data_IF_586157263559
#
_entry.id   IF_586157263559
#
_cell.length_a   1.000
_cell.length_b   1.000
_cell.length_c   1.000
_cell.angle_alpha   90.00
_cell.angle_beta   90.00
_cell.angle_gamma   90.00
#
_symmetry.space_group_name_H-M   'P 1'
#
loop_
_entity.id
_entity.type
_entity.pdbx_description
1 polymer ?
#
# COMPACT_ATOMS: atom_id res chain seq x y z
N UNK A 1 -26.32 12.64 13.46
CA UNK A 1 -25.04 12.07 13.46
C UNK A 1 -24.37 11.70 11.77
N UNK A 2 -24.28 12.44 10.89
CA UNK A 2 -24.39 11.99 9.57
C UNK A 2 -22.59 11.53 9.23
N UNK A 3 -22.89 10.24 9.03
CA UNK A 3 -21.83 9.97 8.26
C UNK A 3 -22.41 9.12 7.13
N UNK A 4 -21.69 10.02 6.02
CA UNK A 4 -21.24 10.08 4.42
C UNK A 4 -20.15 9.25 3.38
N UNK A 5 -20.15 8.30 2.83
CA UNK A 5 -19.73 7.73 1.67
C UNK A 5 -19.60 8.77 0.42
N UNK A 6 -18.25 9.42 0.40
CA UNK A 6 -18.51 10.31 -0.99
C UNK A 6 -17.51 9.73 -1.97
N UNK A 7 -18.15 9.45 -3.44
CA UNK A 7 -17.45 8.71 -4.61
C UNK A 7 -17.06 9.96 -5.35
N UNK A 8 -15.82 9.89 -5.93
CA UNK A 8 -15.14 11.15 -6.53
C UNK A 8 -15.40 9.89 -7.89
N UNK A 9 -16.00 11.16 -9.11
CA UNK A 9 -15.79 10.66 -10.28
C UNK A 9 -14.42 10.90 -11.07
N UNK A 10 -14.27 9.98 -11.79
CA UNK A 10 -12.77 9.99 -12.48
C UNK A 10 -13.42 10.78 -13.82
N UNK A 11 -12.45 11.52 -14.29
CA UNK A 11 -12.21 12.58 -15.65
C UNK A 11 -12.43 10.88 -16.39
N UNK A 12 -13.77 11.09 -17.09
CA UNK A 12 -14.07 10.16 -18.39
C UNK A 12 -13.21 10.55 -19.51
N UNK A 13 -12.16 9.80 -19.45
CA UNK A 13 -11.00 9.59 -20.69
C UNK A 13 -11.53 8.36 -21.68
N UNK A 14 -12.02 8.75 -22.64
CA UNK A 14 -12.02 7.96 -24.04
C UNK A 14 -11.02 6.96 -24.02
N UNK A 15 -11.13 5.86 -24.75
CA UNK A 15 -10.02 4.61 -25.38
C UNK A 15 -8.93 5.68 -25.96
N UNK A 16 -8.19 6.07 -25.50
CA UNK A 16 -6.87 6.58 -26.44
C UNK A 16 -5.10 6.95 -25.46
N UNK A 17 -4.63 6.27 -25.65
CA UNK A 17 -3.06 6.14 -25.66
C UNK A 17 -2.47 7.66 -25.76
N UNK A 18 -2.23 7.90 -24.69
CA UNK A 18 -1.68 9.78 -24.26
C UNK A 18 -1.06 9.80 -22.84
N UNK A 19 0.52 9.79 -22.96
CA UNK A 19 1.10 10.58 -21.93
C UNK A 19 0.63 11.90 -21.58
N UNK A 20 0.01 12.85 -20.35
CA UNK A 20 -0.27 13.40 -20.04
C UNK A 20 0.07 13.51 -18.37
N UNK A 21 0.46 14.14 -17.89
CA UNK A 21 0.59 14.59 -16.52
C UNK A 21 -0.43 15.40 -15.95
N UNK A 22 -1.30 15.25 -15.44
CA UNK A 22 -2.31 16.70 -15.38
C UNK A 22 -2.96 16.00 -13.64
N UNK A 23 -2.70 16.57 -12.42
CA UNK A 23 -3.19 16.42 -11.82
C UNK A 23 -4.40 17.47 -11.92
N UNK A 24 -6.03 16.80 -12.16
CA UNK A 24 -6.56 16.46 -12.42
C UNK A 24 -7.44 17.30 -11.10
N UNK A 25 -7.96 18.48 -11.11
CA UNK A 25 -8.68 19.15 -9.77
C UNK A 25 -9.53 18.31 -9.67
N UNK A 26 -10.76 17.11 -9.74
CA UNK A 26 -11.52 16.48 -9.05
C UNK A 26 -11.83 17.84 -8.24
N UNK A 27 -13.22 17.20 -8.20
CA UNK A 27 -14.36 18.16 -7.00
C UNK A 27 -13.68 18.17 -5.11
N UNK A 28 -13.11 18.90 -4.93
CA UNK A 28 -12.56 19.08 -3.51
C UNK A 28 -13.53 18.94 -2.64
N UNK A 29 -13.85 17.86 -1.79
CA UNK A 29 -15.25 17.49 -0.74
C UNK A 29 -14.32 18.46 0.34
N UNK A 30 -14.85 19.06 1.40
CA UNK A 30 -14.73 19.79 2.67
C UNK A 30 -15.12 19.21 3.40
N UNK A 31 -14.26 19.47 4.80
CA UNK A 31 -14.69 18.69 6.35
C UNK A 31 -15.74 19.86 6.16
N UNK A 32 -17.19 19.13 6.81
CA UNK A 32 -18.21 19.81 6.91
C UNK A 32 -18.74 19.57 8.48
N UNK A 33 -18.77 20.13 9.41
CA UNK A 33 -18.96 20.55 11.20
C UNK A 33 -20.54 19.21 11.69
N UNK A 34 -20.47 18.94 12.06
CA UNK A 34 -21.05 17.49 12.43
C UNK A 34 -21.17 16.10 11.27
N UNK A 35 -20.33 16.30 10.55
CA UNK A 35 -20.39 14.64 9.49
C UNK A 35 -18.68 14.72 9.51
N UNK A 36 -19.40 13.09 9.31
CA UNK A 36 -17.96 12.13 9.45
C UNK A 36 -17.93 11.72 7.55
N UNK A 37 -16.90 12.04 7.18
CA UNK A 37 -16.78 11.81 5.48
C UNK A 37 -15.96 11.02 5.26
N UNK A 38 -16.08 9.53 4.25
CA UNK A 38 -14.99 9.17 3.89
C UNK A 38 -15.15 8.82 2.37
N UNK A 39 -14.09 9.38 1.79
CA UNK A 39 -14.18 9.60 0.44
C UNK A 39 -13.02 8.49 -0.47
N UNK A 40 -13.61 8.21 -1.55
CA UNK A 40 -12.77 7.37 -2.24
C UNK A 40 -11.99 7.95 -3.73
N UNK A 41 -10.85 7.60 -4.01
CA UNK A 41 -9.90 8.13 -5.64
C UNK A 41 -11.15 8.55 -6.32
N UNK A 42 -10.85 9.40 -7.08
CA UNK A 42 -11.56 9.32 -8.97
C UNK A 42 -11.55 7.88 -9.13
N UNK A 43 -12.56 7.60 -9.73
CA UNK A 43 -12.52 6.50 -10.25
C UNK A 43 -13.30 6.79 -12.05
N UNK A 44 -13.71 6.34 -12.58
CA UNK A 44 -14.51 5.52 -13.69
C UNK A 44 -15.88 5.32 -13.63
N UNK A 45 -17.16 5.57 -14.06
CA UNK A 45 -18.23 4.66 -14.05
C UNK A 45 -18.23 3.02 -13.43
N UNK A 46 -17.64 2.58 -14.35
CA UNK A 46 -16.98 1.10 -14.36
C UNK A 46 -16.67 0.82 -13.29
N UNK A 47 -15.78 1.34 -12.10
CA UNK A 47 -15.39 1.17 -11.03
C UNK A 47 -15.85 1.73 -10.10
N UNK A 48 -17.64 2.29 -9.87
CA UNK A 48 -18.49 2.28 -8.64
C UNK A 48 -18.03 1.74 -7.62
N UNK A 49 -18.27 0.68 -7.98
CA UNK A 49 -18.19 -0.63 -6.83
C UNK A 49 -17.33 -0.49 -6.05
N UNK A 50 -15.74 -0.54 -6.69
CA UNK A 50 -14.79 -0.30 -6.30
C UNK A 50 -14.78 1.39 -5.02
N UNK A 51 -15.24 2.20 -5.74
CA UNK A 51 -15.41 3.45 -4.98
C UNK A 51 -16.22 3.67 -4.08
N UNK A 52 -17.07 2.79 -3.86
CA UNK A 52 -17.54 2.46 -2.76
C UNK A 52 -17.17 1.94 -1.47
N UNK A 53 -16.36 0.97 -1.82
CA UNK A 53 -15.44 0.10 -0.88
C UNK A 53 -14.57 1.20 -0.19
N UNK A 54 -13.58 1.57 -1.02
CA UNK A 54 -12.69 2.37 -1.26
C UNK A 54 -13.29 3.80 0.05
N UNK A 55 -14.30 4.51 0.06
CA UNK A 55 -14.91 5.47 0.58
C UNK A 55 -15.85 5.10 1.95
N UNK A 56 -16.25 3.40 1.88
CA UNK A 56 -16.72 2.86 3.00
C UNK A 56 -15.47 2.41 3.79
N UNK A 57 -14.05 2.23 3.32
CA UNK A 57 -12.69 2.03 4.48
C UNK A 57 -12.52 3.30 5.53
N UNK A 58 -12.10 4.32 4.41
CA UNK A 58 -11.91 6.10 4.19
C UNK A 58 -13.14 6.22 5.53
N UNK A 59 -14.69 5.93 5.43
CA UNK A 59 -15.20 6.38 6.61
C UNK A 59 -15.11 5.81 7.77
N UNK A 60 -14.85 3.95 7.85
CA UNK A 60 -14.51 3.51 8.94
C UNK A 60 -13.36 3.72 9.79
N UNK A 61 -12.19 4.67 9.09
CA UNK A 61 -11.09 5.29 9.73
C UNK A 61 -10.96 6.50 9.85
N UNK A 62 -12.46 7.06 9.66
CA UNK A 62 -12.76 8.66 10.32
C UNK A 62 -13.71 8.18 11.24
N UNK A 63 -13.97 7.27 11.31
CA UNK A 63 -15.00 7.17 12.44
C UNK A 63 -14.31 6.93 13.81
N UNK A 64 -13.36 5.84 13.81
CA UNK A 64 -12.70 5.39 14.43
C UNK A 64 -11.44 6.37 15.19
N UNK A 65 -11.12 7.26 14.16
CA UNK A 65 -10.06 8.29 14.83
C UNK A 65 -10.61 9.44 15.06
N UNK A 66 -12.06 9.84 14.88
CA UNK A 66 -12.73 11.17 14.95
C UNK A 66 -11.92 12.00 14.10
N UNK A 67 -12.00 11.68 13.24
CA UNK A 67 -11.55 12.30 12.12
C UNK A 67 -12.91 13.33 11.70
N UNK A 68 -13.27 14.50 11.02
CA UNK A 68 -14.36 14.46 10.13
C UNK A 68 -14.43 14.32 8.72
N UNK A 69 -13.12 14.06 8.42
CA UNK A 69 -12.89 13.46 6.69
C UNK A 69 -11.51 13.10 6.57
N UNK A 70 -11.61 11.28 5.93
CA UNK A 70 -10.63 10.67 5.36
C UNK A 70 -10.45 10.39 4.28
N UNK A 71 -9.25 10.42 3.20
CA UNK A 71 -9.32 10.11 1.80
C UNK A 71 -8.84 8.95 1.81
N UNK A 72 -8.94 7.93 0.94
CA UNK A 72 -8.70 7.10 0.31
C UNK A 72 -7.74 7.14 -0.23
N UNK A 73 -6.38 7.09 0.35
CA UNK A 73 -4.97 7.07 -0.69
C UNK A 73 -4.48 6.05 -1.07
N UNK A 74 -4.28 5.32 -2.04
CA UNK A 74 -3.47 4.38 -2.96
C UNK A 74 -2.45 4.55 -2.39
N UNK A 75 -1.97 2.88 -2.24
CA UNK A 75 -0.37 2.57 -2.16
C UNK A 75 0.84 3.39 -2.15
N UNK A 76 2.21 3.12 -1.80
CA UNK A 76 3.56 3.58 -2.02
C UNK A 76 3.66 4.08 -2.98
N UNK A 77 4.66 4.98 -3.74
CA UNK A 77 5.14 5.43 -4.93
C UNK A 77 5.17 4.39 -5.80
N UNK A 78 5.82 3.16 -5.33
CA UNK A 78 5.20 2.05 -6.04
C UNK A 78 4.42 1.70 -7.01
N UNK A 79 3.06 2.04 -6.26
CA UNK A 79 1.82 2.19 -6.85
C UNK A 79 1.23 2.79 -7.73
N UNK A 80 2.23 4.24 -8.15
CA UNK A 80 1.81 5.37 -8.80
C UNK A 80 2.83 4.96 -10.33
N UNK A 81 3.84 3.61 -10.45
CA UNK A 81 3.91 3.76 -11.59
C UNK A 81 2.57 2.60 -12.26
N UNK A 82 2.89 2.41 -13.79
CA UNK A 82 1.85 1.37 -14.65
C UNK A 82 2.46 0.15 -13.85
N UNK A 83 1.69 -0.98 -13.89
CA UNK A 83 1.42 -2.45 -13.13
C UNK A 83 2.57 -3.26 -13.76
N UNK A 84 3.02 -2.89 -15.08
CA UNK A 84 4.26 -3.80 -15.98
C UNK A 84 5.97 -2.91 -15.29
N UNK A 85 5.76 -1.57 -15.14
CA UNK A 85 6.99 -0.91 -14.62
C UNK A 85 6.78 -1.24 -13.08
N UNK A 86 5.96 -1.15 -12.60
CA UNK A 86 6.08 -1.29 -10.83
C UNK A 86 6.46 -3.08 -10.63
N UNK A 87 6.19 -4.22 -11.38
CA UNK A 87 6.66 -4.89 -11.09
C UNK A 87 7.80 -5.26 -12.23
N UNK A 88 8.44 -4.31 -13.05
CA UNK A 88 9.77 -4.97 -13.31
C UNK A 88 10.70 -3.90 -12.28
N UNK A 89 10.28 -2.87 -12.01
CA UNK A 89 11.06 -2.61 -10.61
C UNK A 89 11.34 -3.09 -9.14
N UNK A 90 9.70 -3.79 -9.29
CA UNK A 90 10.06 -4.48 -7.61
C UNK A 90 11.30 -5.77 -7.87
N UNK A 91 11.33 -6.13 -9.41
CA UNK A 91 11.78 -7.43 -9.34
C UNK A 91 13.58 -6.82 -9.10
N UNK A 92 14.14 -5.71 -9.79
CA UNK A 92 15.12 -4.77 -9.53
C UNK A 92 15.37 -4.97 -8.36
N UNK A 93 14.66 -3.96 -7.19
CA UNK A 93 14.70 -4.06 -6.35
C UNK A 93 14.69 -5.64 -4.80
N UNK A 94 14.12 -6.51 -5.69
CA UNK A 94 14.57 -7.95 -4.81
C UNK A 94 15.54 -8.86 -5.58
N UNK A 95 16.31 -8.69 -6.45
CA UNK A 95 17.15 -9.20 -7.64
C UNK A 95 18.25 -9.74 -6.34
N UNK A 96 18.99 -8.71 -5.52
CA UNK A 96 19.63 -9.40 -4.39
C UNK A 96 19.36 -10.68 -3.66
N UNK A 97 17.60 -10.85 -3.33
CA UNK A 97 17.02 -11.77 -3.12
C UNK A 97 17.11 -13.30 -3.76
N UNK A 98 17.07 -12.67 -5.00
CA UNK A 98 16.36 -13.94 -6.09
C UNK A 98 16.81 -15.30 -5.61
N UNK A 99 18.14 -15.82 -5.58
CA UNK A 99 18.15 -16.44 -5.52
C UNK A 99 18.45 -17.30 -3.83
N UNK A 100 17.55 -16.58 -3.01
CA UNK A 100 17.47 -16.95 -1.74
C UNK A 100 16.01 -17.12 -1.09
N UNK A 101 15.25 -18.10 -1.60
CA UNK A 101 13.66 -18.04 -1.88
C UNK A 101 13.45 -18.35 0.15
N UNK A 102 14.33 -19.11 1.48
CA UNK A 102 13.72 -19.06 2.24
C UNK A 102 14.34 -17.41 2.87
N UNK A 103 14.95 -16.88 2.61
CA UNK A 103 15.09 -15.10 3.04
C UNK A 103 13.92 -14.29 2.15
N UNK A 104 14.08 -14.29 0.79
CA UNK A 104 12.55 -13.60 0.83
C UNK A 104 10.85 -14.39 1.23
N UNK A 105 10.67 -15.30 1.88
CA UNK A 105 10.04 -15.63 2.56
C UNK A 105 9.81 -15.37 3.87
N UNK A 106 10.87 -15.18 4.91
CA UNK A 106 11.06 -15.02 6.21
C UNK A 106 10.80 -13.33 6.10
N UNK A 107 11.64 -12.06 5.19
CA UNK A 107 11.10 -11.29 4.79
C UNK A 107 9.75 -10.80 4.98
N UNK A 108 9.15 -11.49 3.91
CA UNK A 108 7.75 -11.42 3.46
C UNK A 108 6.83 -11.49 4.90
N UNK A 109 7.26 -13.04 5.31
CA UNK A 109 6.23 -13.16 7.04
C UNK A 109 6.12 -11.65 8.02
N UNK A 110 8.02 -11.74 7.91
CA UNK A 110 8.33 -10.92 9.33
C UNK A 110 7.29 -9.33 8.79
N UNK A 111 7.25 -8.53 7.56
CA UNK A 111 6.46 -7.72 6.91
C UNK A 111 5.19 -7.55 7.47
N UNK A 112 5.08 -9.12 7.12
CA UNK A 112 3.34 -8.86 7.32
C UNK A 112 2.94 -8.69 8.79
N UNK A 113 4.08 -9.38 9.72
CA UNK A 113 3.86 -9.12 10.82
C UNK A 113 4.28 -7.92 11.93
N UNK A 114 4.51 -6.78 10.88
CA UNK A 114 4.97 -5.87 11.60
C UNK A 114 6.61 -5.56 11.92
N UNK A 115 6.91 -6.51 11.53
CA UNK A 115 8.24 -7.00 12.16
C UNK A 115 8.61 -7.58 13.48
N UNK A 116 7.36 -8.54 13.83
CA UNK A 116 7.15 -9.02 15.32
C UNK A 116 8.30 -10.65 15.04
N UNK A 117 9.75 -10.58 15.89
CA UNK A 117 10.62 -11.70 15.92
C UNK A 117 9.56 -12.96 16.19
N UNK A 118 8.77 -13.01 17.03
CA UNK A 118 8.50 -14.43 17.85
C UNK A 118 7.34 -14.52 17.03
N UNK A 119 6.79 -13.91 16.44
CA UNK A 119 5.61 -14.45 15.89
C UNK A 119 5.96 -14.67 14.91
N UNK A 120 6.97 -13.67 13.76
CA UNK A 120 7.61 -14.54 12.52
C UNK A 120 8.11 -15.93 12.77
N UNK A 121 8.86 -16.37 13.77
CA UNK A 121 9.56 -17.34 14.26
C UNK A 121 7.97 -18.87 14.22
N UNK A 122 7.38 -18.38 15.31
CA UNK A 122 6.08 -19.52 15.33
C UNK A 122 5.27 -19.70 13.38
N UNK A 123 5.48 -18.56 13.13
CA UNK A 123 5.02 -18.65 12.11
C UNK A 123 5.56 -19.65 10.89
N UNK A 124 6.55 -19.59 10.72
CA UNK A 124 7.71 -19.91 10.04
C UNK A 124 8.49 -21.78 10.65
N UNK A 125 7.74 -21.69 11.79
CA UNK A 125 8.27 -23.11 12.53
C UNK A 125 9.92 -23.03 12.63
N UNK A 126 10.50 -21.69 12.74
CA UNK A 126 12.14 -21.47 13.00
C UNK A 126 12.08 -21.08 14.53
N UNK A 127 13.35 -20.83 14.99
CA UNK A 127 14.03 -20.20 16.18
C UNK A 127 13.79 -18.48 15.99
N UNK A 128 13.83 -17.57 16.77
CA UNK A 128 13.54 -16.05 16.52
C UNK A 128 15.13 -15.79 16.38
N UNK A 129 16.14 -16.27 16.17
CA UNK A 129 17.26 -15.92 16.27
C UNK A 129 17.67 -16.13 15.23
N UNK A 130 16.85 -17.52 14.14
CA UNK A 130 17.07 -17.82 13.03
C UNK A 130 16.36 -16.68 11.91
N UNK A 131 15.37 -15.86 12.66
CA UNK A 131 14.86 -15.24 11.89
C UNK A 131 15.22 -13.66 12.00
N UNK A 132 16.22 -13.39 12.75
CA UNK A 132 16.97 -12.28 13.05
C UNK A 132 18.01 -12.33 12.08
N UNK A 133 19.39 -13.22 11.87
CA UNK A 133 19.89 -13.68 11.15
C UNK A 133 19.50 -13.49 9.78
N UNK A 134 18.13 -14.34 9.35
CA UNK A 134 17.88 -14.19 8.09
C UNK A 134 17.50 -12.46 7.38
N UNK A 135 17.07 -12.18 8.62
CA UNK A 135 16.33 -10.54 8.00
C UNK A 135 18.04 -9.52 8.52
N UNK A 136 18.78 -9.78 9.22
CA UNK A 136 19.87 -9.30 8.88
C UNK A 136 20.94 -9.38 7.73
N UNK A 137 20.99 -10.70 7.35
CA UNK A 137 21.33 -10.78 5.68
C UNK A 137 20.50 -10.03 4.35
N UNK A 138 19.01 -10.03 4.88
CA UNK A 138 18.19 -9.13 3.83
C UNK A 138 18.43 -7.52 3.84
N UNK A 139 19.23 -7.21 4.80
CA UNK A 139 18.96 -6.26 5.02
C UNK A 139 20.57 -5.59 4.22
N UNK A 140 21.48 -6.93 4.71
CA UNK A 140 23.13 -6.55 3.97
C UNK A 140 23.22 -6.66 2.36
N UNK A 141 22.35 -7.86 1.88
CA UNK A 141 22.07 -8.36 0.59
C UNK A 141 21.47 -7.50 0.15
N UNK A 142 20.73 -6.51 0.20
CA UNK A 142 19.89 -5.12 -0.20
C UNK A 142 20.42 -3.55 -0.26
N UNK A 143 20.83 -3.59 0.44
CA UNK A 143 22.40 -2.46 0.88
C UNK A 143 21.20 -1.95 1.92
N UNK A 144 20.47 -2.02 2.41
CA UNK A 144 19.21 -1.18 3.25
C UNK A 144 18.84 -1.46 4.76
N UNK A 145 18.44 -0.42 4.96
CA UNK A 145 18.35 -0.49 7.04
C UNK A 145 16.50 -0.54 6.65
N UNK A 146 16.82 -1.80 7.25
CA UNK A 146 15.70 -2.71 7.70
C UNK A 146 15.12 -2.18 9.16
N UNK A 147 15.83 -1.26 9.52
CA UNK A 147 14.78 -0.83 10.87
C UNK A 147 14.04 0.82 10.78
N UNK A 148 14.38 0.96 9.34
CA UNK A 148 13.43 2.26 8.96
C UNK A 148 12.02 1.69 8.05
N UNK A 149 11.24 2.50 8.95
CA UNK A 149 9.86 2.47 8.11
C UNK A 149 9.49 2.76 6.94
N UNK A 150 10.40 3.58 6.12
CA UNK A 150 9.90 3.87 4.90
C UNK A 150 10.07 2.35 3.58
N UNK A 151 11.70 2.40 4.63
CA UNK A 151 12.22 1.09 3.85
C UNK A 151 11.87 -0.42 3.77
N UNK A 152 10.81 -0.73 5.12
CA UNK A 152 10.08 -1.01 5.28
C UNK A 152 8.70 -1.41 4.58
N UNK A 153 8.76 -0.26 4.27
CA UNK A 153 6.99 -0.04 3.37
C UNK A 153 7.64 -0.34 2.06
N UNK A 154 8.62 0.13 1.39
CA UNK A 154 8.70 0.36 -0.08
C UNK A 154 8.97 -1.56 -0.23
N UNK A 155 9.75 -2.18 0.55
CA UNK A 155 10.12 -3.53 0.32
C UNK A 155 8.46 -4.43 1.06
N UNK A 156 7.42 -4.05 1.42
CA UNK A 156 6.59 -4.74 1.90
C UNK A 156 5.43 -4.26 0.49
N UNK A 157 5.79 -3.35 -0.32
CA UNK A 157 5.23 -3.19 -1.71
C UNK A 157 5.94 -3.81 -2.57
N UNK A 158 7.04 -4.27 -2.64
CA UNK A 158 7.70 -4.74 -3.77
C UNK A 158 7.24 -6.32 -3.74
N UNK A 159 7.76 -6.90 -2.83
CA UNK A 159 7.01 -8.25 -2.20
C UNK A 159 5.65 -8.85 -3.23
N UNK A 160 4.73 -7.53 -2.58
CA UNK A 160 3.20 -8.08 -2.96
C UNK A 160 3.13 -8.06 -4.83
N UNK A 161 4.10 -7.67 -5.40
CA UNK A 161 4.12 -7.60 -6.94
C UNK A 161 4.78 -8.91 -7.54
N UNK A 162 5.19 -9.58 -7.07
CA UNK A 162 6.24 -10.76 -7.21
C UNK A 162 5.16 -12.03 -6.56
#
# INVERSE_FOLDING_TARGET
>A
DGTVRVLLPGDGGDGGNGNGGGQSAGPRVAARPGWVLGVSEPVGPEQLAAADTQAARALQRAVATGAELVRHRGAALSALLPPGEAAAQARLLLAPLAKAPALVETLRCWLSLHGGWDRTATALGVHRNTVRQRIARCAALLGEDLDDPDVRMELWFALRRI
#
